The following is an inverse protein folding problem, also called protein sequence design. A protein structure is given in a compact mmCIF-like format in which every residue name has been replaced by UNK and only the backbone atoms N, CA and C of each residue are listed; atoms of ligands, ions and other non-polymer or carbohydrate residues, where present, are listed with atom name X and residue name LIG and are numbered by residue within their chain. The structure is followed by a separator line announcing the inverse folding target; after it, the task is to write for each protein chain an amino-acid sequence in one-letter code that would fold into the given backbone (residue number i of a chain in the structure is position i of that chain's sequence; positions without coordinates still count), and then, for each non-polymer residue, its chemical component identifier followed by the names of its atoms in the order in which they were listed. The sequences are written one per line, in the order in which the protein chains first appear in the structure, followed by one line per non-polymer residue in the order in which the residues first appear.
data_IF_396821077742
#
_entry.id   IF_396821077742
#
_cell.length_a   1.000
_cell.length_b   1.000
_cell.length_c   1.000
_cell.angle_alpha   90.00
_cell.angle_beta   90.00
_cell.angle_gamma   90.00
#
_symmetry.space_group_name_H-M   'P 1'
#
loop_
_entity.id
_entity.type
_entity.pdbx_description
1 polymer ?
#
# COMPACT_ATOMS: atom_id res chain seq x y z
N UNK A 1 -10.61 23.35 -13.96
CA UNK A 1 -10.33 23.08 -12.70
C UNK A 1 -10.92 22.02 -11.79
N UNK A 2 -10.11 21.16 -11.41
CA UNK A 2 -11.31 19.80 -10.79
C UNK A 2 -12.12 20.33 -9.69
N UNK A 3 -13.17 19.60 -9.72
CA UNK A 3 -14.08 20.42 -8.57
C UNK A 3 -14.61 19.37 -7.70
N UNK A 4 -14.36 18.88 -6.86
CA UNK A 4 -14.08 17.57 -5.94
C UNK A 4 -15.88 17.59 -5.37
N UNK A 5 -16.17 18.71 -4.84
CA UNK A 5 -17.69 18.93 -4.51
C UNK A 5 -18.79 18.23 -5.93
N UNK A 6 -18.29 18.24 -7.04
CA UNK A 6 -19.21 17.69 -8.01
C UNK A 6 -19.55 16.59 -8.00
N UNK A 7 -20.82 15.82 -6.91
CA UNK A 7 -21.07 14.63 -6.42
C UNK A 7 -21.49 13.89 -7.69
N UNK A 8 -21.79 14.28 -8.55
CA UNK A 8 -22.49 13.69 -10.28
C UNK A 8 -21.53 12.99 -10.69
N UNK A 9 -20.58 13.71 -10.70
CA UNK A 9 -19.39 13.32 -11.52
C UNK A 9 -18.73 12.19 -10.24
N UNK A 10 -18.35 12.47 -9.35
CA UNK A 10 -17.76 11.14 -8.56
C UNK A 10 -18.45 9.74 -8.28
N UNK A 11 -19.57 9.98 -8.22
CA UNK A 11 -20.60 8.93 -8.47
C UNK A 11 -21.40 8.41 -9.19
N UNK A 12 -20.83 9.05 -10.77
CA UNK A 12 -21.41 8.62 -11.70
C UNK A 12 -21.52 7.10 -12.04
N UNK A 13 -20.64 6.85 -11.40
CA UNK A 13 -20.58 4.78 -11.75
C UNK A 13 -21.44 4.00 -10.88
N UNK A 14 -21.89 4.82 -9.79
CA UNK A 14 -22.76 4.15 -8.86
C UNK A 14 -24.18 4.12 -9.03
N UNK A 15 -25.03 2.89 -8.61
CA UNK A 15 -26.09 2.62 -8.48
C UNK A 15 -26.96 3.48 -7.48
N UNK A 16 -28.15 4.03 -7.69
CA UNK A 16 -28.85 4.62 -6.22
C UNK A 16 -28.43 3.32 -4.51
N UNK A 17 -28.76 2.27 -5.07
CA UNK A 17 -28.29 1.64 -3.97
C UNK A 17 -27.40 0.64 -3.89
N UNK A 18 -25.95 0.99 -4.56
CA UNK A 18 -24.81 1.11 -4.13
C UNK A 18 -24.42 2.35 -3.13
N UNK A 19 -25.02 3.43 -3.55
CA UNK A 19 -24.78 5.03 -2.62
C UNK A 19 -25.41 4.60 -1.30
N UNK A 20 -26.98 4.27 -1.34
CA UNK A 20 -27.42 3.81 -0.38
C UNK A 20 -26.84 2.52 0.82
N UNK A 21 -26.39 1.67 -0.05
CA UNK A 21 -25.59 0.85 1.18
C UNK A 21 -24.30 1.86 1.66
N UNK A 22 -23.49 1.94 1.21
CA UNK A 22 -22.32 3.04 1.24
C UNK A 22 -22.68 4.16 2.50
N UNK A 23 -23.89 5.02 2.24
CA UNK A 23 -24.68 5.70 3.26
C UNK A 23 -24.91 5.15 4.53
N UNK A 24 -25.50 4.08 4.70
CA UNK A 24 -26.05 3.20 5.54
C UNK A 24 -24.70 2.62 6.16
N UNK A 25 -23.67 1.84 5.88
CA UNK A 25 -22.51 1.63 6.31
C UNK A 25 -21.47 2.68 7.06
N UNK A 26 -21.32 3.77 6.19
CA UNK A 26 -20.52 4.80 6.79
C UNK A 26 -21.16 5.58 8.00
N UNK A 27 -22.47 5.72 7.80
CA UNK A 27 -23.34 6.36 8.96
C UNK A 27 -23.13 5.05 10.40
N UNK A 28 -23.56 3.97 9.97
CA UNK A 28 -23.04 2.64 11.14
C UNK A 28 -21.78 2.46 11.96
N UNK A 29 -20.62 2.90 11.23
CA UNK A 29 -19.06 3.20 11.66
C UNK A 29 -19.30 4.56 12.49
N UNK A 30 -19.21 5.37 12.13
CA UNK A 30 -19.14 6.57 12.72
C UNK A 30 -19.48 6.96 13.77
N UNK A 31 -20.70 5.78 14.37
CA UNK A 31 -20.98 5.54 15.85
C UNK A 31 -20.52 4.68 16.55
N UNK A 32 -19.09 5.21 17.51
CA UNK A 32 -18.03 3.85 18.01
C UNK A 32 -19.01 2.98 18.62
N UNK A 33 -19.96 3.48 19.63
CA UNK A 33 -20.92 2.40 19.92
C UNK A 33 -21.77 1.80 19.66
N UNK A 34 -22.48 2.02 18.49
CA UNK A 34 -22.84 0.97 17.04
C UNK A 34 -22.20 -0.07 16.67
N UNK A 35 -20.45 0.51 16.21
CA UNK A 35 -19.67 -0.28 15.67
C UNK A 35 -19.18 -1.31 16.54
N UNK A 36 -18.62 -1.06 17.83
CA UNK A 36 -18.36 -1.92 18.65
C UNK A 36 -19.28 -2.88 18.80
N UNK A 37 -20.80 -2.60 19.35
CA UNK A 37 -21.39 -3.85 19.30
C UNK A 37 -21.70 -4.42 18.30
N UNK A 38 -21.90 -4.07 16.94
CA UNK A 38 -21.91 -5.27 15.84
C UNK A 38 -20.64 -5.86 15.88
N UNK A 39 -19.61 -5.71 16.04
CA UNK A 39 -18.35 -6.32 16.28
C UNK A 39 -18.06 -7.58 17.44
N UNK A 40 -18.57 -7.13 18.23
CA UNK A 40 -19.16 -7.96 19.43
C UNK A 40 -19.93 -9.06 19.10
N UNK A 41 -21.12 -8.80 18.65
CA UNK A 41 -22.07 -9.52 17.64
C UNK A 41 -21.34 -10.19 16.59
N UNK A 42 -20.72 -9.63 15.60
CA UNK A 42 -20.19 -10.39 14.99
C UNK A 42 -18.96 -11.60 15.44
N UNK A 43 -18.20 -11.17 16.50
CA UNK A 43 -16.87 -12.32 16.95
C UNK A 43 -18.04 -13.22 17.65
N UNK A 44 -19.02 -13.23 18.56
CA UNK A 44 -20.14 -14.17 18.31
C UNK A 44 -20.87 -15.07 17.44
N UNK A 45 -21.34 -14.60 16.69
CA UNK A 45 -21.68 -15.48 15.50
C UNK A 45 -20.41 -16.09 14.83
N UNK A 46 -19.71 -15.47 14.28
CA UNK A 46 -18.50 -16.08 14.15
C UNK A 46 -17.89 -17.78 15.28
N UNK A 47 -17.99 -17.42 16.13
CA UNK A 47 -17.60 -18.10 17.77
C UNK A 47 -18.27 -19.21 17.25
N UNK A 48 -19.65 -18.98 17.28
CA UNK A 48 -20.39 -19.66 16.81
C UNK A 48 -20.81 -21.06 15.48
N UNK A 49 -20.02 -20.40 14.42
CA UNK A 49 -19.77 -21.06 13.41
C UNK A 49 -21.03 -20.45 12.21
N UNK A 50 -21.75 -19.62 12.69
CA UNK A 50 -23.30 -19.27 12.11
C UNK A 50 -22.84 -18.99 10.45
N UNK A 51 -23.03 -19.64 9.66
CA UNK A 51 -23.07 -19.21 8.35
C UNK A 51 -23.76 -17.83 8.04
N UNK A 52 -22.41 -16.54 7.85
CA UNK A 52 -23.49 -15.26 7.70
C UNK A 52 -22.65 -14.83 6.66
N UNK A 53 -21.55 -15.46 5.59
CA UNK A 53 -20.83 -15.17 4.41
C UNK A 53 -21.50 -14.29 3.31
N UNK A 54 -22.69 -14.75 3.21
CA UNK A 54 -23.57 -14.27 2.27
C UNK A 54 -24.06 -13.04 2.48
N UNK A 55 -24.43 -12.69 3.93
CA UNK A 55 -24.44 -11.24 4.53
C UNK A 55 -23.79 -10.05 4.38
N UNK A 56 -21.87 -11.07 4.42
CA UNK A 56 -20.92 -9.71 4.39
C UNK A 56 -20.53 -9.78 2.94
N UNK A 57 -20.64 -10.71 2.02
CA UNK A 57 -20.53 -10.71 1.19
C UNK A 57 -21.59 -9.27 -0.16
N UNK A 58 -22.82 -9.53 0.74
CA UNK A 58 -23.41 -8.37 0.18
C UNK A 58 -23.32 -6.95 0.58
N UNK A 59 -22.79 -7.03 1.87
CA UNK A 59 -22.70 -5.23 2.63
C UNK A 59 -21.39 -5.28 2.64
N UNK A 60 -20.26 -5.68 3.80
CA UNK A 60 -19.18 -5.07 3.72
C UNK A 60 -17.90 -5.12 2.95
N UNK A 61 -18.08 -7.00 2.19
CA UNK A 61 -17.10 -7.39 1.17
C UNK A 61 -17.62 -6.45 0.16
N UNK A 62 -18.71 -6.40 -0.68
CA UNK A 62 -19.28 -5.44 -1.75
C UNK A 62 -18.96 -4.55 -1.81
N UNK A 63 -18.58 -3.67 -0.79
CA UNK A 63 -18.34 -2.15 -0.47
C UNK A 63 -16.92 -2.05 -0.79
N UNK A 64 -15.97 -3.19 0.12
CA UNK A 64 -14.37 -2.38 0.29
C UNK A 64 -13.22 -3.46 -0.54
N UNK A 65 -13.76 -4.93 -1.15
CA UNK A 65 -13.19 -5.76 -1.80
C UNK A 65 -13.74 -5.98 -3.38
N UNK A 66 -12.98 -6.26 -4.41
CA UNK A 66 -12.89 -5.93 -5.57
C UNK A 66 -13.70 -7.18 -6.40
N UNK A 67 -13.23 -8.45 -5.37
CA UNK A 67 -13.26 -9.99 -5.46
C UNK A 67 -12.58 -11.05 -4.46
N UNK A 68 -13.08 -12.05 -4.43
CA UNK A 68 -12.40 -12.87 -3.91
C UNK A 68 -11.21 -13.50 -4.76
N UNK A 69 -11.34 -13.67 -5.83
CA UNK A 69 -10.57 -14.60 -6.37
C UNK A 69 -10.23 -12.96 -7.30
N UNK A 70 -9.01 -13.54 -8.59
CA UNK A 70 -8.53 -12.59 -9.19
C UNK A 70 -9.48 -12.68 -10.22
N UNK A 71 -10.07 -13.49 -10.81
CA UNK A 71 -10.65 -13.93 -12.05
C UNK A 71 -11.98 -13.05 -11.18
N UNK A 72 -12.60 -13.15 -10.14
CA UNK A 72 -13.92 -12.28 -9.61
C UNK A 72 -13.61 -10.61 -9.74
N UNK A 73 -12.08 -10.26 -9.83
CA UNK A 73 -12.21 -8.95 -9.53
C UNK A 73 -11.84 -8.36 -10.72
N UNK A 74 -11.96 -9.04 -12.27
CA UNK A 74 -12.09 -9.15 -13.29
C UNK A 74 -13.36 -7.70 -13.30
N UNK A 75 -14.71 -7.76 -12.82
CA UNK A 75 -15.80 -7.29 -13.17
C UNK A 75 -15.28 -5.67 -12.89
N UNK A 76 -14.90 -5.64 -11.30
CA UNK A 76 -14.23 -4.51 -10.73
C UNK A 76 -13.46 -3.92 -11.71
N UNK A 77 -12.29 -4.48 -12.02
CA UNK A 77 -11.02 -3.95 -13.44
C UNK A 77 -11.38 -3.67 -14.47
N UNK A 78 -13.05 -4.00 -14.88
CA UNK A 78 -13.29 -3.53 -16.44
C UNK A 78 -14.24 -2.04 -16.00
N UNK A 79 -15.16 -2.27 -14.78
CA UNK A 79 -16.05 -1.43 -14.23
C UNK A 79 -15.12 -0.20 -13.94
N UNK A 80 -14.42 -0.19 -13.32
CA UNK A 80 -13.12 1.04 -13.01
C UNK A 80 -12.16 1.70 -14.06
N UNK A 81 -12.08 0.85 -14.78
CA UNK A 81 -11.01 1.18 -16.11
C UNK A 81 -12.19 1.62 -17.46
N UNK A 82 -13.49 2.15 -17.31
CA UNK A 82 -14.84 2.64 -17.64
C UNK A 82 -14.39 3.95 -17.11
N UNK A 83 -13.76 4.33 -16.36
CA UNK A 83 -13.42 5.77 -15.59
C UNK A 83 -11.92 5.71 -15.30
N UNK A 84 -11.48 5.29 -16.58
CA UNK A 84 -9.84 5.63 -16.89
C UNK A 84 -8.79 5.04 -15.39
N UNK A 85 -9.83 4.79 -14.18
CA UNK A 85 -9.07 4.40 -13.31
C UNK A 85 -8.53 2.54 -13.59
N UNK A 86 -7.11 2.86 -12.99
CA UNK A 86 -6.33 1.15 -12.89
C UNK A 86 -7.04 0.98 -11.48
N UNK A 87 -6.47 -0.32 -11.66
CA UNK A 87 -6.60 -1.38 -10.47
C UNK A 87 -5.19 -2.25 -9.44
N UNK A 88 -5.00 -1.59 -8.59
CA UNK A 88 -3.92 -2.85 -7.82
C UNK A 88 -4.75 -3.81 -7.53
N UNK A 89 -4.35 -5.24 -7.74
CA UNK A 89 -4.90 -6.61 -6.87
C UNK A 89 -3.67 -6.17 -5.72
N UNK A 90 -4.45 -6.39 -4.55
CA UNK A 90 -3.91 -6.65 -3.19
C UNK A 90 -4.18 -8.09 -2.75
N UNK A 91 -3.62 -8.79 -2.37
CA UNK A 91 -3.74 -10.22 -1.90
C UNK A 91 -3.11 -10.08 -0.66
N UNK A 92 -4.21 -9.65 0.35
CA UNK A 92 -4.15 -9.37 1.41
C UNK A 92 -3.74 -10.30 2.76
N UNK A 93 -2.92 -10.79 1.85
CA UNK A 93 -2.02 -12.12 3.07
C UNK A 93 -0.39 -11.42 3.40
N UNK A 94 -0.72 -10.84 4.63
CA UNK A 94 0.55 -10.60 5.40
C UNK A 94 0.34 -11.40 6.55
N UNK A 95 1.72 -11.40 7.64
CA UNK A 95 2.14 -12.10 8.83
C UNK A 95 2.39 -13.81 8.57
N UNK A 96 2.21 -14.56 7.87
CA UNK A 96 2.39 -15.75 7.37
C UNK A 96 3.69 -16.37 7.63
N UNK A 97 3.09 -17.79 8.25
CA UNK A 97 4.52 -17.84 9.44
C UNK A 97 5.20 -19.33 8.75
N UNK A 98 4.60 -20.06 8.07
CA UNK A 98 4.92 -21.72 7.15
C UNK A 98 5.00 -21.36 5.97
N UNK A 99 6.18 -22.29 5.44
CA UNK A 99 6.55 -22.35 4.18
C UNK A 99 5.11 -21.99 2.84
N UNK A 100 4.30 -23.31 3.60
CA UNK A 100 3.39 -23.39 2.43
C UNK A 100 2.67 -21.92 1.87
N UNK A 101 2.33 -21.52 2.96
CA UNK A 101 1.66 -20.12 2.87
C UNK A 101 2.83 -18.98 1.97
N UNK A 102 3.90 -19.00 2.08
CA UNK A 102 4.71 -18.26 1.46
C UNK A 102 5.02 -18.57 0.46
N UNK A 103 4.92 -19.89 0.22
CA UNK A 103 4.83 -20.43 -1.67
C UNK A 103 3.50 -19.95 -1.75
N UNK A 104 2.30 -20.07 -1.44
CA UNK A 104 1.02 -19.71 -1.73
C UNK A 104 1.20 -18.14 -2.35
N UNK A 105 1.40 -17.30 -1.62
CA UNK A 105 1.67 -15.56 -1.90
C UNK A 105 2.52 -15.39 -2.61
N UNK A 106 4.01 -15.81 -3.18
CA UNK A 106 4.43 -16.09 -4.02
C UNK A 106 3.98 -16.66 -5.12
N UNK A 107 3.50 -17.79 -5.45
CA UNK A 107 2.71 -18.44 -6.86
C UNK A 107 1.44 -16.91 -6.70
N UNK A 108 0.51 -16.60 -5.96
CA UNK A 108 -0.48 -15.62 -6.53
C UNK A 108 0.29 -14.22 -6.97
N UNK A 109 1.52 -13.97 -6.33
CA UNK A 109 2.47 -12.57 -6.56
C UNK A 109 2.44 -12.55 -8.30
N UNK A 110 2.68 -13.97 -8.61
CA UNK A 110 3.06 -14.16 -10.56
C UNK A 110 2.27 -14.63 -11.46
N UNK A 111 1.21 -14.86 -10.31
CA UNK A 111 -0.23 -15.02 -11.43
C UNK A 111 -0.55 -13.21 -11.72
N UNK A 112 -0.57 -12.74 -10.54
CA UNK A 112 -1.14 -11.15 -10.83
C UNK A 112 0.20 -10.35 -11.80
N UNK A 113 1.37 -10.70 -11.95
CA UNK A 113 2.69 -10.49 -12.85
C UNK A 113 2.24 -11.51 -14.10
N UNK A 114 1.30 -12.27 -14.27
CA UNK A 114 1.01 -12.43 -15.97
C UNK A 114 0.22 -12.02 -16.26
N UNK A 115 -0.81 -11.44 -15.37
CA UNK A 115 -2.67 -10.70 -16.03
C UNK A 115 -2.03 -9.58 -16.07
N UNK A 116 -0.82 -8.95 -15.31
CA UNK A 116 -1.28 -7.63 -15.38
C UNK A 116 0.05 -7.12 -17.06
N UNK A 117 0.62 -8.48 -17.00
CA UNK A 117 1.34 -8.28 -18.06
C UNK A 117 0.28 -8.11 -19.61
N UNK A 118 1.05 -7.16 -20.43
CA UNK A 118 0.86 -6.17 -21.65
C UNK A 118 -0.99 -5.61 -21.19
N UNK A 119 -1.43 -5.31 -19.90
CA UNK A 119 -2.81 -4.93 -19.35
C UNK A 119 -2.52 -3.89 -18.67
N UNK A 120 -2.94 -2.41 -19.61
CA UNK A 120 -2.96 -1.20 -18.91
C UNK A 120 -3.65 -1.17 -17.46
N UNK A 121 -4.92 -1.60 -17.66
CA UNK A 121 -6.03 -1.52 -16.46
C UNK A 121 -5.06 -2.05 -14.60
N UNK A 122 -4.38 -3.10 -15.01
CA UNK A 122 -3.32 -3.02 -14.00
C UNK A 122 -1.99 -2.71 -14.00
N UNK A 123 -2.14 -1.07 -13.41
CA UNK A 123 -0.60 -0.69 -13.51
C UNK A 123 0.59 -1.07 -12.77
N UNK A 124 0.43 -1.28 -11.57
CA UNK A 124 1.19 -1.56 -10.18
C UNK A 124 0.68 -3.36 -9.81
N UNK A 125 1.68 -3.89 -9.38
CA UNK A 125 1.29 -5.26 -8.60
C UNK A 125 1.74 -4.81 -6.83
N UNK A 126 1.28 -5.24 -6.11
CA UNK A 126 1.61 -5.41 -4.84
C UNK A 126 1.79 -6.42 -3.92
N UNK A 127 2.59 -6.54 -2.90
CA UNK A 127 2.67 -7.59 -1.75
C UNK A 127 3.85 -6.96 -0.95
N UNK A 128 3.22 -7.31 0.86
CA UNK A 128 3.66 -7.50 1.91
C UNK A 128 5.05 -8.26 2.06
N UNK A 129 6.21 -7.89 2.50
CA UNK A 129 7.24 -9.39 2.62
C UNK A 129 6.98 -10.00 3.88
N UNK A 130 5.70 -9.86 4.70
CA UNK A 130 5.85 -10.13 5.84
C UNK A 130 4.56 -12.04 5.05
N UNK A 131 4.40 -11.54 4.07
CA UNK A 131 3.71 -12.48 3.12
C UNK A 131 4.08 -13.23 2.66
N UNK A 132 5.73 -13.06 2.46
CA UNK A 132 6.77 -14.26 1.72
C UNK A 132 8.28 -14.40 2.50
N UNK A 133 8.13 -13.89 3.81
CA UNK A 133 8.97 -14.34 5.09
C UNK A 133 8.60 -14.41 6.57
N UNK A 134 8.97 -14.74 7.42
CA UNK A 134 8.32 -14.50 9.05
C UNK A 134 8.72 -13.48 9.43
N UNK A 135 7.70 -12.94 10.16
CA UNK A 135 8.07 -11.29 10.91
C UNK A 135 9.11 -11.33 11.78
N UNK A 136 9.22 -12.98 12.30
CA UNK A 136 10.18 -12.70 13.72
C UNK A 136 12.10 -12.22 12.64
N UNK A 137 12.14 -12.85 11.99
CA UNK A 137 13.59 -13.04 10.75
C UNK A 137 13.70 -11.63 10.46
N UNK A 138 12.49 -10.61 9.76
CA UNK A 138 12.50 -9.40 9.28
C UNK A 138 13.15 -8.42 10.40
N UNK A 139 11.87 -8.62 11.72
CA UNK A 139 12.73 -7.91 13.11
C UNK A 139 14.05 -8.01 13.80
N UNK A 140 14.73 -8.90 13.20
CA UNK A 140 16.11 -9.73 13.71
C UNK A 140 16.69 -8.86 13.17
N UNK A 141 16.44 -8.89 11.69
CA UNK A 141 17.15 -8.17 10.74
C UNK A 141 17.20 -6.38 11.03
N UNK A 142 16.07 -6.08 11.50
CA UNK A 142 15.66 -4.53 11.64
C UNK A 142 16.97 -4.24 12.90
N UNK A 143 16.92 -5.29 14.05
CA UNK A 143 17.87 -5.05 14.88
C UNK A 143 19.40 -5.49 15.02
N UNK A 144 19.79 -6.17 13.68
CA UNK A 144 20.71 -6.12 13.08
C UNK A 144 21.31 -7.45 14.22
N UNK A 145 20.62 -8.75 14.87
CA UNK A 145 20.69 -9.65 15.69
C UNK A 145 20.87 -10.71 14.59
N UNK A 146 21.64 -11.70 15.42
CA UNK A 146 22.19 -13.08 14.29
C UNK A 146 21.05 -13.99 14.19
N UNK A 147 20.94 -14.58 12.96
CA UNK A 147 19.86 -15.59 12.40
C UNK A 147 20.37 -16.95 12.82
N UNK A 148 19.56 -17.86 13.40
CA UNK A 148 20.16 -19.00 13.34
C UNK A 148 20.41 -19.64 11.96
N UNK A 149 20.63 -21.06 12.03
CA UNK A 149 20.75 -21.89 10.74
C UNK A 149 19.06 -21.77 9.95
N UNK A 150 18.59 -22.35 10.78
CA UNK A 150 17.24 -22.78 10.06
C UNK A 150 16.46 -21.30 9.57
N UNK A 151 16.82 -20.00 10.30
CA UNK A 151 16.40 -18.66 9.55
C UNK A 151 16.92 -18.03 8.34
N UNK A 152 18.07 -18.25 8.45
CA UNK A 152 19.24 -18.53 7.06
C UNK A 152 18.92 -18.91 6.36
N UNK A 153 18.69 -19.94 5.96
CA UNK A 153 18.13 -20.52 5.38
C UNK A 153 16.85 -20.52 4.21
N UNK A 154 15.66 -19.76 5.72
CA UNK A 154 14.73 -19.16 5.17
C UNK A 154 14.65 -17.91 4.22
N UNK A 155 15.96 -16.98 4.91
CA UNK A 155 16.11 -16.14 4.24
C UNK A 155 16.66 -16.36 2.88
N UNK A 156 17.75 -17.37 2.48
CA UNK A 156 17.93 -17.76 1.37
C UNK A 156 17.05 -17.68 0.45
N UNK A 157 15.88 -18.73 0.52
CA UNK A 157 14.47 -19.04 0.22
C UNK A 157 14.15 -17.69 -0.14
N UNK A 158 13.74 -16.92 0.99
CA UNK A 158 12.64 -15.25 0.45
C UNK A 158 13.13 -14.84 -0.66
N UNK A 159 14.96 -14.61 -0.16
CA UNK A 159 15.75 -13.72 -1.34
C UNK A 159 15.14 -14.51 -2.78
N UNK A 160 15.45 -15.82 -3.19
CA UNK A 160 15.39 -16.16 -4.15
C UNK A 160 13.85 -16.47 -4.83
N UNK A 161 12.37 -16.11 -4.14
CA UNK A 161 11.60 -15.69 -4.05
C UNK A 161 11.22 -14.03 -4.58
N UNK A 162 11.74 -13.21 -3.84
CA UNK A 162 11.70 -11.67 -4.38
C UNK A 162 12.36 -11.97 -5.70
N UNK A 163 13.68 -12.43 -6.38
CA UNK A 163 14.73 -12.02 -7.49
C UNK A 163 14.03 -12.55 -8.67
N UNK A 164 12.81 -13.65 -8.60
CA UNK A 164 11.76 -14.13 -9.51
C UNK A 164 10.92 -13.02 -9.81
N UNK A 165 10.17 -12.76 -9.17
CA UNK A 165 9.77 -11.82 -8.82
C UNK A 165 9.60 -10.50 -9.69
N UNK A 166 10.69 -10.27 -8.98
CA UNK A 166 11.42 -8.54 -9.64
C UNK A 166 11.92 -9.16 -11.35
N UNK A 167 12.37 -10.21 -11.14
CA UNK A 167 13.41 -10.26 -12.80
C UNK A 167 11.88 -10.38 -13.51
N UNK A 168 10.65 -11.59 -13.18
CA UNK A 168 9.69 -11.19 -14.17
C UNK A 168 8.95 -10.18 -14.49
N UNK A 169 9.04 -9.09 -12.95
CA UNK A 169 8.31 -7.50 -13.42
C UNK A 169 9.10 -6.75 -14.11
N UNK A 170 10.35 -7.05 -14.00
CA UNK A 170 11.47 -6.32 -15.41
C UNK A 170 11.05 -6.77 -16.17
N UNK A 171 11.01 -7.83 -16.87
CA UNK A 171 10.73 -8.67 -17.81
C UNK A 171 9.52 -8.15 -18.71
N UNK A 172 8.33 -7.69 -18.07
CA UNK A 172 7.10 -7.37 -18.63
C UNK A 172 7.05 -5.99 -18.69
N UNK A 173 8.29 -5.29 -18.30
CA UNK A 173 8.07 -3.79 -17.81
C UNK A 173 6.63 -3.71 -16.55
N UNK A 174 6.69 -4.21 -15.62
CA UNK A 174 5.30 -4.09 -14.94
C UNK A 174 5.95 -3.33 -13.54
N UNK A 175 6.30 -2.60 -13.25
CA UNK A 175 6.20 -1.74 -11.50
C UNK A 175 5.74 -2.71 -10.32
N UNK A 176 6.27 -2.49 -9.21
CA UNK A 176 5.93 -3.38 -7.86
C UNK A 176 5.84 -2.35 -7.00
N UNK A 177 4.77 -2.17 -6.15
CA UNK A 177 4.68 -1.61 -4.60
C UNK A 177 5.56 -2.44 -3.61
N UNK A 178 5.53 -2.23 -2.93
CA UNK A 178 6.40 -2.83 -1.55
C UNK A 178 5.65 -2.57 -0.23
N UNK A 179 4.87 -3.58 0.31
CA UNK A 179 4.05 -2.45 1.28
C UNK A 179 4.80 -2.09 2.38
N UNK A 180 5.18 -0.78 3.15
CA UNK A 180 5.57 -0.95 4.21
C UNK A 180 4.64 -1.59 5.35
N UNK A 181 5.25 -1.73 6.80
CA UNK A 181 4.91 -2.19 7.99
C UNK A 181 4.87 -2.02 8.71
N UNK A 182 4.78 -2.38 10.37
CA UNK A 182 5.41 -1.88 11.39
C UNK A 182 6.79 -1.41 11.55
N UNK A 183 7.27 -0.53 12.14
CA UNK A 183 8.20 0.37 12.36
C UNK A 183 9.12 -0.41 12.91
N UNK A 184 9.14 -1.32 13.73
CA UNK A 184 9.85 -2.67 14.12
C UNK A 184 10.41 -3.78 13.18
N UNK A 185 10.06 -3.73 11.83
CA UNK A 185 10.51 -4.62 11.44
C UNK A 185 10.59 -3.55 10.12
N UNK A 186 10.08 -2.00 9.87
CA UNK A 186 10.44 -1.37 8.71
C UNK A 186 11.75 -1.36 8.21
N UNK A 187 13.06 -0.93 9.15
CA UNK A 187 14.13 -1.13 9.05
C UNK A 187 14.66 -2.24 8.10
N UNK A 188 14.53 -3.47 7.90
CA UNK A 188 14.61 -4.40 7.18
C UNK A 188 14.07 -4.52 6.03
N UNK A 189 13.11 -4.01 6.34
CA UNK A 189 12.13 -3.32 4.77
C UNK A 189 13.06 -2.52 3.75
N UNK A 190 12.97 -1.72 4.49
CA UNK A 190 13.83 0.30 4.08
C UNK A 190 14.98 -0.84 3.65
N UNK A 191 16.01 -1.71 4.05
CA UNK A 191 16.80 -1.80 3.26
C UNK A 191 16.69 -3.04 2.20
N UNK A 192 16.36 -4.12 2.21
CA UNK A 192 15.45 -5.06 1.62
C UNK A 192 15.49 -4.32 0.02
N UNK A 193 14.17 -3.34 0.02
CA UNK A 193 13.82 -2.81 -1.06
C UNK A 193 15.25 -1.57 -1.84
N UNK A 194 15.56 -0.97 -0.55
CA UNK A 194 17.00 -0.06 -1.34
C UNK A 194 17.78 -0.93 -2.22
N UNK A 195 18.07 -2.38 -1.83
CA UNK A 195 18.92 -3.30 -2.56
C UNK A 195 18.38 -3.53 -3.88
N UNK A 196 16.97 -3.73 -3.85
CA UNK A 196 15.88 -3.80 -4.65
C UNK A 196 16.11 -2.88 -6.50
N UNK A 197 15.90 -1.37 -5.75
CA UNK A 197 15.98 -0.15 -5.96
C UNK A 197 17.60 0.21 -6.52
N UNK A 198 18.44 -0.26 -6.01
CA UNK A 198 19.99 -0.18 -6.73
C UNK A 198 19.77 -1.42 -7.89
N UNK A 199 19.24 -2.41 -7.93
CA UNK A 199 19.31 -3.50 -8.96
C UNK A 199 18.61 -2.61 -9.99
N UNK A 200 17.37 -2.80 -9.95
CA UNK A 200 16.10 -2.68 -11.06
C UNK A 200 16.18 -1.13 -11.11
N UNK A 201 16.16 -0.15 -10.54
CA UNK A 201 15.79 1.01 -11.45
C UNK A 201 16.90 2.12 -11.72
N UNK A 202 17.59 1.24 -12.32
CA UNK A 202 18.83 2.32 -13.28
C UNK A 202 18.09 3.37 -14.28
N UNK A 203 17.35 2.97 -14.91
CA UNK A 203 16.89 3.21 -16.20
C UNK A 203 15.35 4.07 -15.92
N UNK A 204 14.76 3.26 -15.91
CA UNK A 204 13.39 3.74 -15.02
C UNK A 204 13.05 2.95 -13.88
N UNK A 205 11.92 3.64 -12.94
CA UNK A 205 11.66 3.10 -11.74
C UNK A 205 10.64 1.90 -12.03
N UNK A 206 10.88 0.50 -11.09
CA UNK A 206 10.35 -0.26 -11.41
C UNK A 206 9.56 -0.71 -10.17
N UNK A 207 10.48 -0.86 -9.13
CA UNK A 207 10.58 -0.89 -7.64
C UNK A 207 10.23 0.22 -6.43
N UNK A 208 8.95 0.34 -6.56
CA UNK A 208 8.60 1.13 -5.08
C UNK A 208 8.67 0.62 -3.55
N UNK A 209 9.16 1.55 -2.62
CA UNK A 209 8.95 1.48 -1.57
C UNK A 209 7.76 2.35 -0.91
N UNK A 210 6.91 1.98 -0.12
CA UNK A 210 6.08 2.54 0.98
C UNK A 210 6.47 3.55 1.77
N UNK A 211 6.01 5.09 2.14
CA UNK A 211 6.34 5.45 3.35
C UNK A 211 5.39 5.60 3.93
N UNK A 212 5.19 6.07 5.00
CA UNK A 212 4.52 5.92 6.22
C UNK A 212 4.37 7.34 6.84
N UNK A 213 4.21 8.70 6.47
CA UNK A 213 4.19 9.77 6.93
C UNK A 213 3.84 10.19 8.03
N UNK A 214 2.94 9.73 8.53
CA UNK A 214 2.77 9.45 10.63
C UNK A 214 3.73 8.91 11.46
N UNK A 215 5.21 8.86 10.89
CA UNK A 215 6.30 7.97 11.65
C UNK A 215 7.35 9.29 11.50
N UNK A 216 7.72 9.97 12.51
CA UNK A 216 8.44 11.00 12.56
C UNK A 216 9.66 11.24 11.99
N UNK A 217 10.43 9.53 11.47
CA UNK A 217 11.57 9.87 10.78
C UNK A 217 11.31 9.52 9.37
N UNK A 218 10.48 9.65 8.72
CA UNK A 218 9.90 9.09 7.60
C UNK A 218 10.59 10.52 6.37
N UNK A 219 10.60 11.76 6.30
CA UNK A 219 10.84 12.98 6.12
C UNK A 219 12.35 12.60 5.50
N UNK A 220 12.97 12.47 6.63
CA UNK A 220 14.40 12.88 7.28
C UNK A 220 15.10 11.64 6.17
N UNK A 221 14.38 10.52 6.05
CA UNK A 221 14.57 8.77 5.44
C UNK A 221 14.73 9.31 3.95
N UNK A 222 13.20 9.49 3.60
CA UNK A 222 13.34 10.36 2.04
C UNK A 222 14.73 11.18 1.68
N UNK A 223 14.57 11.52 2.61
CA UNK A 223 15.60 13.00 1.83
C UNK A 223 17.07 12.44 1.73
N UNK A 224 17.11 11.57 2.75
CA UNK A 224 18.84 10.49 3.00
C UNK A 224 18.59 10.04 1.62
N UNK A 225 17.45 8.93 1.45
CA UNK A 225 17.52 8.29 0.10
C UNK A 225 17.60 8.55 -1.47
N UNK A 226 16.97 9.89 -1.24
CA UNK A 226 17.40 10.47 -2.41
C UNK A 226 18.70 10.88 -2.51
N UNK A 227 19.50 11.50 -1.82
CA UNK A 227 20.89 11.97 -1.50
C UNK A 227 21.82 10.75 -1.73
N UNK A 228 21.68 9.68 -1.69
CA UNK A 228 22.07 8.11 -1.64
C UNK A 228 22.19 7.89 -3.58
N UNK A 229 20.72 7.81 -3.49
CA UNK A 229 20.34 7.56 -5.17
C UNK A 229 20.93 8.28 -6.24
N UNK A 230 21.10 9.42 -5.57
CA UNK A 230 21.72 10.31 -6.73
C UNK A 230 23.33 9.90 -6.73
N UNK A 231 23.74 10.18 -5.62
CA UNK A 231 25.58 9.37 -5.92
C UNK A 231 25.86 7.65 -6.08
N UNK A 232 24.85 7.12 -6.06
CA UNK A 232 25.13 5.68 -6.67
C UNK A 232 24.42 5.60 -8.35
N UNK A 233 23.25 6.67 -8.43
CA UNK A 233 23.44 6.44 -9.83
C UNK A 233 22.04 5.41 -10.11
N UNK A 234 21.07 5.47 -9.05
CA UNK A 234 20.04 5.01 -9.22
C UNK A 234 18.11 6.03 -9.07
N UNK A 235 17.01 5.78 -9.79
CA UNK A 235 15.85 6.08 -9.48
C UNK A 235 15.64 5.50 -8.35
N UNK A 236 14.36 6.47 -7.82
CA UNK A 236 13.47 5.80 -6.35
C UNK A 236 12.55 5.78 -6.90
N UNK A 237 11.50 4.95 -6.73
CA UNK A 237 10.10 4.68 -6.74
C UNK A 237 9.72 4.85 -5.53
N UNK A 238 8.33 6.04 -4.78
CA UNK A 238 7.97 5.93 -3.64
C UNK A 238 6.58 5.93 -4.22
N UNK A 239 5.98 5.17 -2.78
CA UNK A 239 4.02 5.05 -2.40
C UNK A 239 4.54 5.73 -1.53
N UNK A 240 3.70 6.95 -1.28
CA UNK A 240 3.68 7.73 0.30
C UNK A 240 2.24 7.82 0.57
N UNK A 241 2.00 7.27 1.74
CA UNK A 241 0.83 7.20 2.95
C UNK A 241 0.94 7.95 4.04
N UNK A 242 -0.13 7.79 4.32
CA UNK A 242 -0.22 8.28 5.88
C UNK A 242 0.56 7.53 7.40
N UNK A 243 0.12 6.51 6.70
CA UNK A 243 0.28 4.72 7.61
C UNK A 243 -1.02 4.29 7.74
N UNK A 244 -0.60 2.96 8.09
CA UNK A 244 -1.72 1.95 8.59
C UNK A 244 -1.60 1.53 10.27
N UNK A 245 -0.85 1.22 10.52
CA UNK A 245 -0.44 1.10 12.07
C UNK A 245 -0.67 1.72 13.43
N UNK A 246 -1.13 2.83 13.43
CA UNK A 246 -1.60 4.18 14.48
C UNK A 246 -1.24 3.32 15.55
N UNK A 247 -2.49 2.81 16.03
CA UNK A 247 -2.88 2.27 17.56
C UNK A 247 -1.69 1.82 17.98
N UNK A 248 -1.13 0.64 17.03
CA UNK A 248 -0.40 -0.69 17.19
C UNK A 248 0.94 0.04 17.71
N UNK A 249 1.30 1.20 16.89
CA UNK A 249 2.51 1.98 17.48
C UNK A 249 2.30 2.08 18.59
N UNK A 250 1.52 2.97 19.14
CA UNK A 250 1.59 3.50 20.53
C UNK A 250 1.29 1.86 21.02
N UNK A 251 0.55 1.63 21.52
CA UNK A 251 0.03 0.18 22.44
C UNK A 251 1.47 -0.51 22.74
N UNK A 252 1.96 -0.40 21.41
CA UNK A 252 3.57 -1.70 21.59
C UNK A 252 4.75 -0.28 22.39
N UNK A 253 4.63 1.05 21.97
CA UNK A 253 5.96 2.10 22.44
C UNK A 253 5.38 2.42 24.13
N UNK A 254 3.80 2.22 24.42
CA UNK A 254 3.68 2.21 26.02
C UNK A 254 3.85 0.97 26.67
N UNK A 255 3.66 -0.28 26.13
CA UNK A 255 4.34 -1.60 26.34
C UNK A 255 5.44 -2.02 26.51
N UNK A 256 6.46 -1.82 25.99
CA UNK A 256 8.12 -1.53 25.89
C UNK A 256 8.55 -0.50 25.95
N UNK A 257 7.94 0.33 26.92
CA UNK A 257 8.94 1.69 27.38
C UNK A 257 9.89 2.51 26.28
N UNK A 258 9.24 2.95 25.26
CA UNK A 258 9.87 3.38 23.74
C UNK A 258 9.11 5.07 23.76
N UNK A 259 9.92 5.59 22.88
CA UNK A 259 9.19 6.66 22.65
C UNK A 259 8.25 6.43 21.52
N UNK A 260 7.00 6.94 21.02
CA UNK A 260 5.60 6.87 20.13
C UNK A 260 6.63 6.94 19.11
N UNK A 261 6.65 6.02 17.83
CA UNK A 261 7.56 6.81 16.53
C UNK A 261 6.38 7.39 15.66
N UNK A 262 5.21 7.40 16.14
CA UNK A 262 4.30 8.12 15.45
C UNK A 262 3.86 9.61 15.74
N UNK A 263 3.24 10.13 14.96
CA UNK A 263 2.38 11.77 14.95
C UNK A 263 1.80 11.57 16.05
N UNK A 264 1.69 12.10 16.89
CA UNK A 264 0.29 12.52 18.22
C UNK A 264 -0.81 13.18 17.26
N UNK A 265 -0.65 14.01 16.46
CA UNK A 265 -1.81 15.27 16.13
C UNK A 265 -1.36 14.82 14.28
N UNK A 266 -3.02 14.19 13.65
CA UNK A 266 -3.23 14.10 12.22
C UNK A 266 -2.45 15.15 11.56
N UNK A 267 -2.69 16.61 11.99
CA UNK A 267 -2.01 17.79 11.24
C UNK A 267 -0.34 17.25 10.86
N UNK A 268 0.17 16.92 12.08
CA UNK A 268 1.58 17.09 11.87
C UNK A 268 1.75 15.80 10.39
N UNK A 269 1.16 14.37 11.03
CA UNK A 269 1.06 13.95 9.63
C UNK A 269 0.56 14.23 8.29
N UNK A 270 -0.28 15.31 8.12
CA UNK A 270 -0.49 15.80 6.95
C UNK A 270 0.32 16.89 6.25
N UNK A 271 1.17 17.79 7.28
CA UNK A 271 1.85 18.23 7.04
C UNK A 271 3.46 17.70 6.08
N UNK A 272 3.76 16.51 6.99
CA UNK A 272 4.62 15.66 6.70
C UNK A 272 4.65 15.30 5.17
N UNK A 273 3.29 14.52 5.18
CA UNK A 273 2.50 13.84 3.40
C UNK A 273 2.95 14.46 2.41
N UNK A 274 2.41 16.58 2.96
CA UNK A 274 2.40 17.49 2.03
C UNK A 274 4.15 18.01 1.74
N UNK A 275 4.83 17.84 2.68
CA UNK A 275 6.24 17.88 2.56
C UNK A 275 6.80 17.03 1.49
N UNK A 276 6.57 16.05 1.59
CA UNK A 276 7.29 14.37 0.95
C UNK A 276 6.68 14.46 -0.25
N UNK A 277 5.41 15.03 -0.62
CA UNK A 277 4.91 15.37 -1.98
C UNK A 277 5.71 16.56 -2.40
N UNK A 278 5.79 17.55 -2.02
CA UNK A 278 6.78 18.73 -2.23
C UNK A 278 8.19 17.94 -2.84
N UNK A 279 8.85 17.62 -2.16
CA UNK A 279 10.22 17.22 -2.40
C UNK A 279 10.10 16.44 -3.18
N UNK A 280 9.46 15.27 -3.33
CA UNK A 280 9.04 14.04 -4.39
C UNK A 280 9.05 15.04 -5.74
N UNK A 281 8.05 16.23 -5.77
CA UNK A 281 7.58 17.05 -7.24
C UNK A 281 9.19 18.07 -8.00
N UNK A 282 9.65 18.10 -6.60
CA UNK A 282 10.79 19.01 -6.84
C UNK A 282 12.12 18.14 -7.21
N UNK A 283 12.25 16.82 -7.26
CA UNK A 283 12.79 16.04 -7.40
C UNK A 283 12.20 14.90 -8.56
N UNK A 284 11.97 15.41 -9.36
CA UNK A 284 10.94 14.24 -9.94
C UNK A 284 11.90 13.72 -11.16
N UNK A 285 12.64 13.99 -11.89
CA UNK A 285 13.75 13.65 -12.51
C UNK A 285 14.71 12.65 -11.85
N UNK A 286 14.46 12.45 -10.53
CA UNK A 286 14.89 11.08 -9.96
C UNK A 286 14.41 10.21 -9.24
N UNK A 287 12.90 10.75 -9.00
CA UNK A 287 11.92 10.34 -7.89
C UNK A 287 10.11 10.03 -8.38
N UNK A 288 10.02 8.56 -8.88
CA UNK A 288 8.46 8.63 -9.26
C UNK A 288 8.01 8.22 -8.23
N UNK A 289 6.87 8.82 -8.08
CA UNK A 289 5.80 8.81 -6.62
C UNK A 289 4.35 7.92 -6.78
N UNK A 290 3.95 7.65 -5.79
CA UNK A 290 2.34 7.06 -6.05
C UNK A 290 1.44 7.92 -4.46
N UNK A 291 1.21 8.96 -5.04
CA UNK A 291 -0.10 9.42 -3.44
C UNK A 291 -1.19 8.40 -3.10
N UNK A 292 -0.97 7.98 -2.38
CA UNK A 292 -1.83 7.03 -1.91
C UNK A 292 -2.60 7.35 -0.66
N UNK A 293 -3.87 8.31 -1.13
CA UNK A 293 -4.58 9.42 -0.31
C UNK A 293 -5.98 9.56 -0.50
N UNK A 294 -6.95 9.67 0.64
CA UNK A 294 -8.14 10.20 0.51
C UNK A 294 -9.07 11.32 1.02
N UNK A 295 -7.42 12.04 1.26
CA UNK A 295 -7.55 14.23 1.54
C UNK A 295 -7.58 14.32 0.05
N UNK A 296 -8.43 15.14 0.21
CA UNK A 296 -9.00 15.97 -0.77
C UNK A 296 -7.96 17.26 -0.99
N UNK A 297 -7.43 17.97 -0.01
CA UNK A 297 -6.21 18.63 0.67
C UNK A 297 -5.03 18.44 -0.17
N UNK A 298 -4.42 17.79 0.19
CA UNK A 298 -3.47 16.77 -0.43
C UNK A 298 -3.25 16.46 -1.90
N UNK A 299 -4.47 15.76 -2.43
CA UNK A 299 -4.72 15.95 -3.48
C UNK A 299 -4.85 17.15 -4.23
N UNK A 300 -5.19 18.35 -3.81
CA UNK A 300 -5.17 19.56 -4.85
C UNK A 300 -4.27 19.94 -4.57
N UNK A 301 -3.31 19.80 -3.60
CA UNK A 301 -1.89 20.14 -3.26
C UNK A 301 -0.86 19.84 -4.43
N UNK A 302 -1.19 17.97 -4.38
CA UNK A 302 -0.29 17.44 -5.59
C UNK A 302 -0.40 17.78 -6.76
N UNK A 303 -1.33 18.55 -7.56
CA UNK A 303 -1.73 18.83 -8.51
C UNK A 303 -1.38 20.42 -9.11
N UNK A 304 -1.79 21.40 -7.55
CA UNK A 304 -1.18 22.87 -7.68
C UNK A 304 0.48 22.62 -7.94
N UNK A 305 1.23 21.68 -7.27
CA UNK A 305 2.85 21.20 -7.12
C UNK A 305 3.21 20.74 -8.96
N UNK A 306 1.89 19.87 -9.61
CA UNK A 306 2.82 19.36 -10.46
C UNK A 306 2.33 20.81 -11.79
N UNK A 307 1.34 21.53 -11.86
CA UNK A 307 0.98 22.56 -12.58
C UNK A 307 2.16 23.93 -12.26
N UNK A 308 2.74 24.15 -10.65
CA UNK A 308 3.93 25.28 -10.78
C UNK A 308 5.33 24.44 -11.53
N UNK A 309 5.51 23.49 -11.54
CA UNK A 309 6.17 22.53 -11.89
C UNK A 309 6.12 22.57 -13.43
N UNK A 310 4.80 22.72 -14.23
CA UNK A 310 4.68 22.40 -15.59
C UNK A 310 5.06 20.82 -15.95
N UNK A 311 4.01 20.49 -15.11
CA UNK A 311 4.20 18.42 -15.38
C UNK A 311 2.57 18.70 -15.79
N UNK A 312 3.11 17.64 -16.54
CA UNK A 312 1.57 17.07 -17.20
C UNK A 312 0.63 16.31 -16.32
N UNK A 313 -0.71 15.83 -16.70
CA UNK A 313 -1.66 15.50 -16.16
C UNK A 313 -1.75 14.09 -16.00
N UNK A 314 -0.99 13.46 -17.01
CA UNK A 314 -0.57 12.10 -17.74
C UNK A 314 1.27 12.47 -17.41
N UNK A 315 1.84 12.49 -16.62
CA UNK A 315 3.13 12.07 -16.58
C UNK A 315 3.10 10.62 -15.91
N UNK A 316 3.97 9.83 -16.22
CA UNK A 316 4.31 8.47 -16.20
C UNK A 316 4.64 8.35 -14.95
N UNK A 317 5.83 8.98 -14.29
CA UNK A 317 6.31 9.35 -13.21
C UNK A 317 5.22 9.24 -12.07
N UNK A 318 4.41 10.61 -12.01
CA UNK A 318 3.29 10.40 -10.96
C UNK A 318 1.79 9.59 -10.96
N UNK A 319 1.66 8.90 -10.14
CA UNK A 319 0.02 8.48 -9.68
C UNK A 319 -0.57 8.59 -8.62
N UNK A 320 -1.79 8.79 -8.37
CA UNK A 320 -2.50 8.95 -7.66
C UNK A 320 -3.27 7.77 -7.15
N UNK A 321 -3.67 7.47 -5.54
CA UNK A 321 -4.36 6.20 -5.45
C UNK A 321 -4.95 6.12 -4.43
N UNK A 322 -6.08 5.65 -4.29
CA UNK A 322 -7.18 5.42 -3.22
C UNK A 322 -7.82 3.49 -3.24
N UNK A 323 -7.60 3.32 -1.73
CA UNK A 323 -8.41 2.64 -1.54
C UNK A 323 -9.64 2.14 -1.84
N UNK A 324 -10.23 0.95 -2.26
CA UNK A 324 -11.51 1.03 -2.67
C UNK A 324 -12.93 1.19 -1.84
N UNK A 325 -13.35 1.41 -2.26
CA UNK A 325 -14.79 1.73 -1.19
C UNK A 325 -14.57 2.70 -0.26
N UNK A 326 -13.74 3.52 -0.02
CA UNK A 326 -13.30 4.01 1.53
C UNK A 326 -13.75 5.91 1.08
N UNK A 327 -13.97 6.20 0.14
CA UNK A 327 -14.58 7.48 -0.88
C UNK A 327 -15.89 7.23 -1.24
#
# INVERSE_FOLDING_TARGET
MIDFNNSKNAFSDKSDFDLFRAFFLFKTLNYPIISKFLTDILKVILYLRIPIDFLIKLTIFKQFCGGETISDSSKTIDKLWKSSIGTILDYSAEGQENEDDFKNVFDETLKVLDIAKDNSKIPFVVFKLTGLIQFNILKKLSKKQELSEKENATLIRFNKRLDIICKKANKINKPIFIDAEESWIQTAIDNIVFSLMKQFNKEKVLIFNTVQMYRHDRLTYLMNLSQIAQEEGFKIGLKIVRGAYHEKEIDRALEKGYTVPVHEKKSDTDKDFNNALKFCIENINHISICSGTHNIESSMYLLKLMEENSIENNDDRIYSSQLLGMS
#
